data_IF_114261942194
#
_entry.id   IF_114261942194
#
_cell.length_a   1.000
_cell.length_b   1.000
_cell.length_c   1.000
_cell.angle_alpha   90.00
_cell.angle_beta   90.00
_cell.angle_gamma   90.00
#
_symmetry.space_group_name_H-M   'P 1'
#
loop_
_entity.id
_entity.type
_entity.pdbx_description
1 polymer ?
#
# COMPACT_ATOMS: atom_id res chain seq x y z
N UNK A 1 0.02 39.39 36.49
CA UNK A 1 -0.48 37.81 36.18
C UNK A 1 -0.49 37.48 34.73
N UNK A 2 0.72 37.36 34.23
CA UNK A 2 0.31 36.81 32.64
C UNK A 2 0.09 35.72 32.35
N UNK A 3 -1.53 34.94 31.94
CA UNK A 3 -1.49 33.67 30.90
C UNK A 3 -1.32 33.81 29.79
N UNK A 4 -0.17 33.02 29.18
CA UNK A 4 -0.08 32.72 28.06
C UNK A 4 -0.71 31.62 27.74
N UNK A 5 -1.61 32.30 26.87
CA UNK A 5 -2.48 30.74 26.15
C UNK A 5 -1.58 30.33 24.68
N UNK A 6 -0.78 29.24 24.67
CA UNK A 6 -0.08 29.12 23.79
C UNK A 6 -1.36 27.82 23.30
N UNK A 7 -1.74 28.08 22.08
CA UNK A 7 -2.82 27.98 21.16
C UNK A 7 -1.99 26.89 20.01
N UNK A 8 -1.63 25.81 20.21
CA UNK A 8 -1.82 24.83 19.47
C UNK A 8 -1.80 24.85 17.88
N UNK A 9 -0.69 24.33 17.82
CA UNK A 9 -0.10 24.24 15.62
C UNK A 9 -1.33 23.63 15.39
N UNK A 10 -1.51 24.96 14.24
CA UNK A 10 -3.22 23.87 13.51
C UNK A 10 -2.51 22.72 12.93
N UNK A 11 -3.00 21.12 13.26
CA UNK A 11 -3.02 20.27 12.88
C UNK A 11 -3.48 20.39 11.03
N UNK A 12 -2.56 20.42 9.96
CA UNK A 12 -2.90 20.56 8.88
C UNK A 12 -4.13 19.52 9.17
N UNK A 13 -4.98 19.93 7.99
CA UNK A 13 -6.50 18.52 7.70
C UNK A 13 -4.90 17.84 7.11
N UNK A 14 -5.56 16.73 7.78
CA UNK A 14 -4.83 15.21 7.05
C UNK A 14 -5.46 15.02 6.12
N UNK A 15 -5.03 15.38 4.71
CA UNK A 15 -5.99 15.17 3.45
C UNK A 15 -5.99 13.51 3.69
N UNK A 16 -6.85 12.97 3.72
CA UNK A 16 -7.54 11.75 3.45
C UNK A 16 -7.65 11.50 2.34
N UNK A 17 -6.02 11.16 2.68
CA UNK A 17 -5.73 10.13 0.85
C UNK A 17 -6.52 8.85 1.16
N UNK A 18 -7.79 8.59 0.68
CA UNK A 18 -8.91 7.75 0.52
C UNK A 18 -8.21 6.66 -0.59
N UNK A 19 -7.69 5.65 -0.56
CA UNK A 19 -7.71 4.63 -1.69
C UNK A 19 -8.91 4.61 -2.74
N UNK A 20 -8.23 4.79 -3.87
CA UNK A 20 -9.28 4.64 -4.88
C UNK A 20 -9.92 2.77 -4.81
N UNK A 21 -11.11 2.47 -3.86
CA UNK A 21 -11.83 1.65 -3.61
C UNK A 21 -11.83 0.27 -4.69
N UNK A 22 -11.61 0.87 -6.04
CA UNK A 22 -11.42 -0.64 -6.86
C UNK A 22 -9.82 -0.93 -6.49
N UNK A 23 -8.88 -0.05 -6.25
CA UNK A 23 -7.75 -0.78 -6.24
C UNK A 23 -7.36 -1.61 -4.74
N UNK A 24 -8.01 -1.05 -4.33
CA UNK A 24 -7.84 -1.60 -2.66
C UNK A 24 -8.80 -2.83 -2.63
N UNK A 25 -9.62 -2.64 -3.26
CA UNK A 25 -10.59 -4.25 -3.36
C UNK A 25 -9.27 -5.25 -4.10
N UNK A 26 -9.27 -4.69 -5.36
CA UNK A 26 -7.82 -5.48 -5.83
C UNK A 26 -6.74 -5.81 -5.05
N UNK A 27 -6.27 -5.43 -4.10
CA UNK A 27 -5.00 -5.29 -3.57
C UNK A 27 -6.06 -6.40 -2.75
N UNK A 28 -6.61 -6.40 -1.65
CA UNK A 28 -7.89 -7.26 -0.66
C UNK A 28 -7.36 -8.47 -1.67
N UNK A 29 -8.34 -8.77 -2.59
CA UNK A 29 -8.18 -10.12 -2.99
C UNK A 29 -7.14 -11.07 -3.50
N UNK A 30 -5.80 -10.10 -3.17
CA UNK A 30 -4.72 -10.97 -3.96
C UNK A 30 -4.04 -11.70 -2.73
N UNK A 31 -4.73 -11.14 -1.44
CA UNK A 31 -4.00 -11.37 0.02
C UNK A 31 -4.22 -13.01 -0.12
N UNK A 32 -2.81 -13.74 0.92
CA UNK A 32 -3.13 -15.28 0.86
C UNK A 32 -2.82 -15.87 -0.67
N UNK A 33 -2.71 -15.20 -1.70
CA UNK A 33 -2.48 -15.36 -3.24
C UNK A 33 -0.88 -16.05 -3.98
N UNK A 34 -0.62 -16.36 -4.50
CA UNK A 34 0.76 -16.20 -5.00
C UNK A 34 0.51 -15.53 -6.14
N UNK A 35 1.99 -14.50 -6.44
CA UNK A 35 2.27 -13.41 -7.42
C UNK A 35 3.36 -13.61 -7.92
N UNK A 36 3.65 -13.43 -9.34
CA UNK A 36 5.39 -13.09 -10.13
C UNK A 36 4.64 -11.15 -10.56
N UNK A 37 6.19 -11.12 -9.73
CA UNK A 37 6.47 -9.17 -9.72
C UNK A 37 7.17 -9.10 -10.64
N UNK A 38 7.07 -7.99 -11.61
CA UNK A 38 8.57 -7.51 -12.19
C UNK A 38 9.42 -6.22 -10.95
N UNK A 39 10.24 -6.30 -10.76
CA UNK A 39 11.17 -5.55 -9.62
C UNK A 39 12.06 -4.92 -10.57
N UNK A 40 11.91 -3.87 -11.14
CA UNK A 40 12.59 -3.41 -12.08
C UNK A 40 12.48 -3.87 -13.62
N UNK A 41 13.48 -3.59 -14.05
CA UNK A 41 13.52 -3.78 -15.84
C UNK A 41 13.50 -5.06 -16.11
N UNK A 42 14.19 -6.30 -14.98
CA UNK A 42 14.48 -7.40 -15.61
C UNK A 42 14.69 -8.63 -14.55
N UNK A 43 13.66 -8.27 -13.56
CA UNK A 43 14.34 -9.39 -12.52
C UNK A 43 12.45 -9.77 -12.13
N UNK A 44 12.47 -10.82 -12.46
CA UNK A 44 10.74 -11.15 -11.48
C UNK A 44 11.22 -12.07 -10.37
N UNK A 45 10.02 -11.56 -9.23
CA UNK A 45 10.22 -12.11 -7.86
C UNK A 45 9.11 -12.49 -7.89
N UNK A 46 9.29 -13.94 -6.85
CA UNK A 46 7.59 -14.65 -6.78
C UNK A 46 7.31 -14.53 -5.12
N UNK A 47 6.05 -14.77 -4.70
CA UNK A 47 5.48 -15.63 -3.42
C UNK A 47 4.26 -14.63 -2.95
N UNK A 48 4.03 -15.43 -1.76
CA UNK A 48 2.61 -15.08 -1.41
C UNK A 48 2.26 -13.39 -0.60
N UNK A 49 1.31 -12.96 -1.38
CA UNK A 49 1.00 -11.69 -0.79
C UNK A 49 0.40 -11.66 0.59
N UNK A 50 1.30 -11.12 1.93
CA UNK A 50 0.69 -11.27 3.35
C UNK A 50 0.11 -10.20 3.67
N UNK A 51 -0.11 -9.27 3.25
CA UNK A 51 -0.95 -8.00 3.69
C UNK A 51 -0.71 -7.22 2.56
N UNK A 52 -1.40 -6.10 3.29
CA UNK A 52 -1.67 -4.37 2.30
C UNK A 52 -1.11 -3.29 3.19
N UNK A 53 -0.26 -2.13 2.55
CA UNK A 53 0.23 -1.29 3.06
C UNK A 53 -0.67 0.08 2.17
N UNK A 54 -1.11 1.08 2.88
CA UNK A 54 -1.05 2.15 2.09
C UNK A 54 -0.64 3.04 2.28
N UNK A 55 0.60 3.51 0.76
CA UNK A 55 1.41 4.58 0.96
C UNK A 55 1.02 5.40 -0.50
N UNK A 56 0.76 6.78 0.23
CA UNK A 56 0.52 8.01 -0.14
C UNK A 56 -0.76 8.25 -0.89
N UNK A 57 -2.22 7.53 0.02
CA UNK A 57 -3.53 6.94 -0.71
C UNK A 57 -2.93 5.65 -1.78
N UNK A 58 -2.29 5.23 -2.07
CA UNK A 58 -2.06 4.11 -2.84
C UNK A 58 -2.22 2.68 -1.74
N UNK A 59 -2.97 1.67 -2.14
CA UNK A 59 -2.77 0.20 -1.82
C UNK A 59 -1.70 -0.09 -2.26
N UNK A 60 -0.54 -0.94 -1.67
CA UNK A 60 0.55 -1.88 -2.05
C UNK A 60 0.01 -3.16 -1.64
N UNK A 61 0.48 -4.35 -2.17
CA UNK A 61 0.66 -5.52 -1.58
C UNK A 61 1.90 -5.83 -1.03
N UNK A 62 2.02 -6.60 -0.11
CA UNK A 62 3.31 -6.81 0.80
C UNK A 62 3.55 -8.57 0.47
N UNK A 63 4.70 -8.35 -0.58
CA UNK A 63 5.45 -9.54 -0.64
C UNK A 63 6.68 -9.70 0.08
N UNK A 64 7.24 -11.01 1.37
CA UNK A 64 8.45 -11.28 1.82
C UNK A 64 7.67 -10.08 3.03
N UNK A 65 9.47 -9.39 2.70
CA UNK A 65 9.89 -7.71 3.82
C UNK A 65 9.49 -6.77 2.56
N UNK A 66 8.69 -6.87 1.33
CA UNK A 66 8.58 -5.39 0.56
C UNK A 66 7.26 -5.41 0.14
N UNK A 67 7.11 -4.15 -0.38
CA UNK A 67 5.71 -3.59 -0.53
C UNK A 67 6.06 -3.11 -1.81
N UNK A 68 4.91 -3.72 -2.90
CA UNK A 68 4.90 -3.59 -4.55
C UNK A 68 3.74 -2.82 -4.91
N UNK A 69 3.83 -2.34 -5.89
CA UNK A 69 2.54 -1.79 -6.77
C UNK A 69 2.02 -2.55 -7.29
N UNK A 70 0.74 -2.60 -7.90
CA UNK A 70 -0.02 -3.58 -8.44
C UNK A 70 0.11 -3.42 -9.82
N UNK A 71 0.22 -3.07 -9.98
CA UNK A 71 1.09 -2.58 -11.83
C UNK A 71 2.32 -3.79 -11.69
N UNK A 72 3.13 -3.76 -10.91
CA UNK A 72 4.14 -4.99 -11.20
C UNK A 72 4.03 -6.31 -10.65
N UNK A 73 2.10 -6.36 -11.11
CA UNK A 73 2.12 -8.16 -10.81
C UNK A 73 1.70 -8.40 -12.57
N UNK A 74 2.89 -9.47 -12.67
CA UNK A 74 2.89 -10.03 -13.82
C UNK A 74 1.57 -11.05 -13.82
N UNK A 75 1.69 -12.11 -12.56
CA UNK A 75 0.60 -12.89 -12.98
C UNK A 75 0.16 -13.40 -11.15
N UNK A 76 -0.73 -13.74 -11.11
CA UNK A 76 -1.32 -14.38 -10.02
C UNK A 76 -2.36 -15.69 -10.42
N UNK A 77 -1.17 -16.60 -9.64
CA UNK A 77 -1.84 -18.11 -9.01
C UNK A 77 -2.68 -18.38 -8.54
N UNK A 78 -3.75 -19.21 -8.89
CA UNK A 78 -5.02 -19.85 -8.31
C UNK A 78 -4.35 -20.83 -7.47
N UNK A 79 -4.68 -20.84 -5.97
CA UNK A 79 -4.70 -22.09 -5.41
C UNK A 79 -5.60 -23.16 -5.74
#
# INVERSE_FOLDING_TARGET
MIQSNTHTGASLPRRQFSPNIVSLNMANALVGRTVDLLVGSHRVSHGVVSGILTEGGKPRIVVGKSSYDLRQILTISPV
#
